data_IF_616823038343
#
_entry.id   IF_616823038343
#
_cell.length_a   1.000
_cell.length_b   1.000
_cell.length_c   1.000
_cell.angle_alpha   90.00
_cell.angle_beta   90.00
_cell.angle_gamma   90.00
#
_symmetry.space_group_name_H-M   'P 1'
#
loop_
_entity.id
_entity.type
_entity.pdbx_description
1 polymer ?
#
# COMPACT_ATOMS: atom_id res chain seq x y z
N UNK A 1 -13.34 -12.37 -3.51
CA UNK A 1 -13.12 -12.00 -4.90
C UNK A 1 -11.20 -12.68 -5.31
N UNK A 2 -11.83 -13.35 -6.12
CA UNK A 2 -10.73 -14.32 -6.63
C UNK A 2 -9.49 -13.34 -6.50
N UNK A 3 -8.22 -14.29 -6.58
CA UNK A 3 -6.81 -13.37 -6.26
C UNK A 3 -6.43 -13.30 -7.68
N UNK A 4 -5.93 -12.22 -8.24
CA UNK A 4 -5.34 -11.66 -9.42
C UNK A 4 -3.69 -12.96 -10.08
N UNK A 5 -3.92 -13.10 -11.24
CA UNK A 5 -2.90 -14.17 -11.83
C UNK A 5 -1.66 -13.45 -11.75
N UNK A 6 -2.06 -11.96 -11.80
CA UNK A 6 -0.68 -11.57 -12.39
C UNK A 6 -0.21 -10.48 -10.59
N UNK A 7 0.99 -10.41 -11.02
CA UNK A 7 1.54 -9.44 -10.01
C UNK A 7 1.54 -7.79 -10.17
N UNK A 8 1.52 -7.31 -9.36
CA UNK A 8 1.30 -5.71 -9.32
C UNK A 8 2.40 -5.09 -10.69
N UNK A 9 3.99 -5.88 -10.58
CA UNK A 9 4.63 -5.80 -11.44
C UNK A 9 4.61 -6.20 -12.68
N UNK A 10 4.33 -7.16 -12.98
CA UNK A 10 3.39 -7.41 -14.18
C UNK A 10 2.24 -6.89 -14.63
N UNK A 11 1.20 -6.37 -14.17
CA UNK A 11 0.54 -5.47 -14.51
C UNK A 11 0.76 -4.19 -14.79
N UNK A 12 2.06 -3.57 -14.42
CA UNK A 12 2.31 -2.41 -14.25
C UNK A 12 3.59 -2.04 -15.80
N UNK A 13 4.41 -3.23 -15.89
CA UNK A 13 4.98 -3.92 -17.24
C UNK A 13 4.03 -3.72 -18.49
N UNK A 14 2.97 -4.21 -18.13
CA UNK A 14 1.87 -4.92 -19.28
C UNK A 14 1.54 -2.69 -19.42
N UNK A 15 1.48 -2.61 -18.63
CA UNK A 15 0.93 -1.24 -18.81
C UNK A 15 1.41 -0.23 -19.67
N UNK A 16 2.79 -0.50 -19.42
CA UNK A 16 3.83 0.15 -20.01
C UNK A 16 4.28 0.23 -21.36
N UNK A 17 4.21 -1.29 -21.56
CA UNK A 17 3.88 -2.19 -22.90
C UNK A 17 2.89 -1.53 -23.41
N UNK A 18 1.98 -0.65 -23.44
CA UNK A 18 0.68 -0.01 -23.50
C UNK A 18 -0.58 -1.30 -24.05
N UNK A 19 -0.64 -1.71 -22.91
CA UNK A 19 -1.77 -2.62 -22.85
C UNK A 19 -2.72 -2.05 -22.34
N UNK A 20 -3.82 -1.96 -22.57
CA UNK A 20 -5.32 -1.40 -21.83
C UNK A 20 -5.10 -2.46 -20.70
N UNK A 21 -6.02 -1.39 -19.73
CA UNK A 21 -6.32 -1.99 -18.26
C UNK A 21 -7.26 -2.91 -18.52
N UNK A 22 -8.07 -3.18 -19.28
CA UNK A 22 -9.31 -4.21 -19.59
C UNK A 22 -8.36 -5.64 -20.33
N UNK A 23 -7.71 -5.19 -21.45
CA UNK A 23 -6.70 -6.36 -21.53
C UNK A 23 -5.88 -7.22 -20.28
N UNK A 24 -5.29 -5.81 -19.35
CA UNK A 24 -4.70 -6.74 -18.21
C UNK A 24 -5.98 -7.59 -17.09
N UNK A 25 -6.81 -6.79 -17.11
CA UNK A 25 -7.73 -7.07 -16.53
C UNK A 25 -8.42 -9.01 -16.84
N UNK A 26 -8.43 -9.27 -18.24
CA UNK A 26 -8.69 -10.45 -18.95
C UNK A 26 -7.90 -11.08 -18.52
N UNK A 27 -5.91 -10.83 -18.79
CA UNK A 27 -5.22 -11.77 -18.03
C UNK A 27 -4.82 -11.72 -16.84
N UNK A 28 -4.97 -10.88 -15.56
CA UNK A 28 -5.22 -11.09 -14.50
C UNK A 28 -6.14 -11.90 -13.69
N UNK A 29 -7.36 -12.10 -14.64
CA UNK A 29 -8.73 -12.98 -14.07
C UNK A 29 -9.15 -12.04 -13.07
N UNK A 30 -9.20 -10.79 -13.63
CA UNK A 30 -9.53 -9.67 -12.28
C UNK A 30 -10.96 -8.81 -13.22
N UNK A 31 -10.82 -7.51 -12.19
CA UNK A 31 -11.95 -6.25 -13.41
C UNK A 31 -10.86 -5.32 -13.23
N UNK A 32 -11.10 -4.58 -14.53
CA UNK A 32 -10.73 -3.48 -15.03
C UNK A 32 -10.28 -2.38 -13.68
N UNK A 33 -11.16 -2.24 -12.80
CA UNK A 33 -11.16 -1.05 -11.67
C UNK A 33 -9.84 -1.91 -10.85
N UNK A 34 -9.83 -2.99 -10.52
CA UNK A 34 -8.87 -3.61 -9.80
C UNK A 34 -7.29 -3.68 -10.47
N UNK A 35 -7.83 -3.48 -11.73
CA UNK A 35 -6.28 -3.05 -12.80
C UNK A 35 -5.90 -1.39 -12.30
N UNK A 36 -6.48 -1.14 -12.57
CA UNK A 36 -6.94 0.53 -12.30
C UNK A 36 -5.97 1.30 -11.17
N UNK A 37 -6.36 0.42 -9.89
CA UNK A 37 -6.42 0.95 -8.97
C UNK A 37 -5.08 0.34 -8.81
N UNK A 38 -4.11 -0.62 -9.32
CA UNK A 38 -2.47 -0.69 -9.30
C UNK A 38 -2.15 -0.51 -10.29
N UNK A 39 -2.61 0.18 -10.77
CA UNK A 39 -1.86 1.27 -12.18
C UNK A 39 -1.57 2.92 -11.86
N UNK A 40 -2.94 2.95 -11.14
CA UNK A 40 -3.11 4.29 -10.47
C UNK A 40 -3.78 3.79 -9.17
N UNK A 41 -3.09 4.48 -7.79
CA UNK A 41 -3.12 4.63 -6.79
C UNK A 41 -4.46 5.46 -6.41
N UNK A 42 -4.50 6.19 -7.23
CA UNK A 42 -5.02 8.00 -7.07
C UNK A 42 -6.53 7.68 -7.82
N UNK A 43 -6.79 6.40 -8.97
CA UNK A 43 -8.14 6.09 -9.10
C UNK A 43 -9.29 5.98 -8.76
N UNK A 44 -9.47 5.86 -7.53
CA UNK A 44 -10.28 6.19 -6.75
C UNK A 44 -10.40 6.88 -5.79
N UNK A 45 -9.51 8.03 -5.85
CA UNK A 45 -9.62 8.82 -4.77
C UNK A 45 -10.20 10.01 -4.49
N UNK A 46 -10.75 9.90 -5.68
CA UNK A 46 -12.27 11.42 -6.56
C UNK A 46 -13.72 10.56 -5.93
N UNK A 47 -13.53 9.66 -6.00
CA UNK A 47 -14.86 8.43 -5.92
C UNK A 47 -14.77 8.63 -4.48
N UNK A 48 -13.69 7.96 -3.41
CA UNK A 48 -13.62 7.76 -2.31
C UNK A 48 -13.80 9.06 -1.71
N UNK A 49 -13.60 10.03 -2.21
CA UNK A 49 -13.52 11.55 -1.47
C UNK A 49 -14.83 11.90 -1.33
N UNK A 50 -15.69 11.94 -2.77
CA UNK A 50 -17.03 11.74 -2.86
C UNK A 50 -18.09 11.16 -1.77
N UNK A 51 -17.42 9.88 -1.98
CA UNK A 51 -18.24 8.53 -0.87
C UNK A 51 -18.19 9.42 0.22
N UNK A 52 -16.60 9.60 0.93
CA UNK A 52 -16.82 10.63 2.13
C UNK A 52 -17.69 11.72 2.48
N UNK A 53 -17.59 12.20 1.74
CA UNK A 53 -18.62 13.85 1.33
C UNK A 53 -19.57 13.48 1.83
N UNK A 54 -20.37 12.64 0.95
CA UNK A 54 -21.75 12.06 1.14
C UNK A 54 -22.52 11.24 2.64
N UNK A 55 -21.30 11.06 3.30
CA UNK A 55 -21.23 10.26 4.30
C UNK A 55 -22.06 11.33 5.78
N UNK A 56 -22.71 10.87 6.38
CA UNK A 56 -23.43 11.49 7.28
C UNK A 56 -22.47 11.44 8.81
N UNK A 57 -22.56 12.22 9.67
CA UNK A 57 -21.29 12.14 10.44
C UNK A 57 -20.86 10.92 11.57
N UNK A 58 -21.90 10.18 11.56
CA UNK A 58 -21.87 8.90 12.54
C UNK A 58 -21.12 7.69 11.37
N UNK A 59 -21.41 8.20 10.28
CA UNK A 59 -20.70 6.93 8.78
C UNK A 59 -19.42 7.82 8.40
N UNK A 60 -19.42 9.16 8.78
CA UNK A 60 -17.34 9.29 8.95
C UNK A 60 -17.02 8.90 9.82
N UNK A 61 -17.50 8.87 11.18
CA UNK A 61 -17.12 8.12 12.12
C UNK A 61 -16.72 6.46 12.18
N UNK A 62 -17.75 5.90 11.71
CA UNK A 62 -17.84 4.40 11.40
C UNK A 62 -16.66 4.31 9.74
N UNK A 63 -16.52 5.26 8.81
CA UNK A 63 -15.58 4.91 8.36
C UNK A 63 -13.74 4.93 8.71
N UNK A 64 -13.95 5.95 9.69
CA UNK A 64 -12.79 5.92 10.22
C UNK A 64 -12.10 5.26 11.31
N UNK A 65 -13.50 4.87 12.00
CA UNK A 65 -12.60 3.81 12.62
C UNK A 65 -12.52 2.43 12.04
N UNK A 66 -13.09 1.70 10.93
CA UNK A 66 -12.73 1.27 9.98
C UNK A 66 -11.08 0.97 9.63
N UNK A 67 -11.07 2.36 9.41
CA UNK A 67 -9.25 2.74 8.72
C UNK A 67 -8.13 2.56 10.24
N UNK A 68 -8.37 3.19 11.30
CA UNK A 68 -8.36 3.25 12.50
C UNK A 68 -7.76 1.15 12.39
N UNK A 69 -8.59 0.62 12.42
CA UNK A 69 -8.49 -0.91 12.43
C UNK A 69 -7.57 -1.21 11.09
N UNK A 70 -8.06 -1.15 10.71
CA UNK A 70 -6.58 -1.81 9.35
C UNK A 70 -5.11 -1.03 9.79
N UNK A 71 -5.11 0.43 10.36
CA UNK A 71 -3.95 0.53 10.59
C UNK A 71 -3.30 0.06 12.23
N UNK A 72 -4.18 -0.07 12.71
CA UNK A 72 -3.35 -1.70 13.82
C UNK A 72 -3.16 -2.40 14.06
N UNK A 73 -4.05 -3.25 12.74
CA UNK A 73 -4.11 -4.25 12.59
C UNK A 73 -2.81 -4.47 11.47
N UNK A 74 -2.61 -3.73 10.46
CA UNK A 74 -0.98 -3.87 10.13
C UNK A 74 -0.34 -3.25 10.87
N UNK A 75 0.12 -2.82 12.16
CA UNK A 75 0.66 -2.23 13.09
C UNK A 75 1.13 -3.37 13.60
N UNK A 76 0.20 -4.51 14.26
CA UNK A 76 0.44 -5.90 15.00
C UNK A 76 1.37 -6.77 14.05
N UNK A 77 0.78 -6.63 12.77
CA UNK A 77 1.62 -7.98 11.59
C UNK A 77 3.05 -7.10 11.66
N UNK A 78 3.25 -6.13 11.46
CA UNK A 78 4.71 -5.74 11.27
C UNK A 78 5.50 -5.82 12.59
N UNK A 79 4.56 -5.44 13.72
CA UNK A 79 5.36 -5.77 15.26
C UNK A 79 6.03 -7.74 14.96
N UNK A 80 4.91 -8.35 14.64
CA UNK A 80 5.04 -10.08 14.61
C UNK A 80 6.60 -10.53 14.16
N UNK A 81 6.41 -9.52 12.99
CA UNK A 81 7.32 -9.93 12.31
C UNK A 81 9.04 -9.32 12.46
N UNK A 82 8.73 -8.10 13.14
CA UNK A 82 9.77 -7.51 13.51
C UNK A 82 10.67 -8.52 14.64
N UNK A 83 9.72 -8.75 15.68
CA UNK A 83 10.15 -9.36 16.92
C UNK A 83 10.52 -10.98 16.69
N UNK A 84 9.80 -11.76 15.37
CA UNK A 84 10.85 -12.77 14.90
C UNK A 84 12.28 -12.48 14.77
N UNK A 85 12.34 -11.87 13.62
CA UNK A 85 13.89 -11.12 13.83
C UNK A 85 14.55 -10.75 14.54
N UNK A 86 13.97 -10.49 15.45
CA UNK A 86 15.48 -10.05 17.01
C UNK A 86 15.62 -8.78 17.32
N UNK A 87 14.84 -7.67 16.49
CA UNK A 87 15.11 -6.21 15.73
C UNK A 87 15.17 -5.36 17.26
N UNK A 88 15.45 -4.49 17.19
CA UNK A 88 15.52 -3.65 18.47
C UNK A 88 15.02 -2.28 18.23
N UNK A 89 14.08 -1.80 18.43
CA UNK A 89 13.32 -0.44 18.61
C UNK A 89 14.55 0.62 18.53
N UNK A 90 13.98 1.76 17.59
CA UNK A 90 14.76 3.11 17.47
C UNK A 90 16.09 2.84 17.18
N UNK A 91 16.50 2.13 15.97
CA UNK A 91 17.52 1.90 15.48
C UNK A 91 17.40 3.10 14.29
N UNK A 92 18.78 3.53 13.62
CA UNK A 92 19.21 4.45 12.40
C UNK A 92 18.71 3.86 10.87
N UNK A 93 17.82 4.63 10.58
CA UNK A 93 17.88 4.26 9.32
C UNK A 93 19.03 4.04 8.32
N UNK A 94 19.26 2.88 7.61
CA UNK A 94 21.01 2.54 7.06
C UNK A 94 20.37 3.25 5.49
N UNK A 95 21.54 3.34 4.40
CA UNK A 95 21.42 4.25 3.61
C UNK A 95 20.41 2.67 2.34
N UNK A 96 20.92 1.67 2.68
CA UNK A 96 19.73 0.55 2.17
C UNK A 96 18.55 0.67 2.09
N UNK A 97 17.96 0.94 3.73
CA UNK A 97 16.77 0.65 3.95
C UNK A 97 16.23 2.05 3.34
N UNK A 98 16.59 3.43 3.48
CA UNK A 98 16.16 4.45 2.97
C UNK A 98 16.17 4.00 0.70
N UNK A 99 17.22 3.62 0.68
CA UNK A 99 16.88 3.58 -0.88
C UNK A 99 15.99 2.26 -1.36
N UNK A 100 15.59 1.50 -0.26
CA UNK A 100 14.92 0.32 -0.59
C UNK A 100 13.46 0.71 -0.26
N UNK A 101 13.26 1.52 0.34
CA UNK A 101 12.27 2.59 0.76
C UNK A 101 11.50 3.63 -0.57
N UNK A 102 12.52 4.24 -1.23
CA UNK A 102 12.35 4.83 -2.17
C UNK A 102 11.55 4.45 -3.69
N UNK A 103 12.89 3.38 -3.44
CA UNK A 103 12.30 1.97 -5.02
C UNK A 103 11.29 1.31 -4.93
N UNK A 104 10.65 1.29 -3.83
CA UNK A 104 9.62 0.36 -3.52
C UNK A 104 8.92 0.95 -2.97
N UNK A 105 8.45 1.91 -2.34
CA UNK A 105 7.29 3.04 -1.92
C UNK A 105 6.19 3.43 -2.46
N UNK A 106 6.35 3.23 -3.97
CA UNK A 106 5.19 3.49 -4.86
C UNK A 106 4.36 2.16 -5.39
N UNK A 107 5.34 0.86 -5.35
CA UNK A 107 5.08 -0.44 -6.19
C UNK A 107 4.83 -1.18 -4.73
N UNK A 108 5.08 -0.92 -3.32
CA UNK A 108 4.81 -2.14 -2.39
C UNK A 108 3.98 -1.34 -1.60
N UNK A 109 3.07 -1.83 -0.35
CA UNK A 109 2.16 -1.15 0.26
C UNK A 109 3.07 -0.80 1.66
N UNK A 110 2.81 -0.02 2.49
CA UNK A 110 3.55 0.35 3.93
C UNK A 110 3.52 -1.05 4.36
N UNK A 111 3.03 -1.75 4.91
CA UNK A 111 2.87 -3.46 5.58
C UNK A 111 4.16 -4.15 4.93
N UNK A 112 3.89 -4.40 3.59
CA UNK A 112 5.01 -4.92 2.49
C UNK A 112 6.36 -4.35 2.58
N UNK A 113 6.46 -3.19 2.94
CA UNK A 113 7.93 -2.58 3.12
C UNK A 113 8.20 -2.53 4.52
N UNK A 114 7.42 -2.53 5.23
CA UNK A 114 7.38 -2.88 6.88
C UNK A 114 7.80 -4.21 7.31
N UNK A 115 7.36 -5.27 6.46
CA UNK A 115 7.97 -6.58 6.78
C UNK A 115 9.26 -6.67 5.96
N UNK A 116 9.25 -6.17 4.88
CA UNK A 116 10.77 -6.62 4.64
C UNK A 116 12.08 -5.90 5.16
N UNK A 117 11.72 -4.78 5.54
CA UNK A 117 12.56 -4.14 6.42
C UNK A 117 12.92 -4.33 7.76
N UNK A 118 11.63 -4.95 8.13
CA UNK A 118 11.87 -5.71 9.65
C UNK A 118 11.38 -4.28 10.63
N UNK A 119 10.89 -3.66 9.93
CA UNK A 119 10.18 -2.11 10.71
C UNK A 119 8.68 -2.15 11.09
N UNK A 120 8.49 -1.36 12.03
CA UNK A 120 6.71 -1.32 12.29
C UNK A 120 6.60 -0.56 11.49
N UNK A 121 4.71 -0.77 10.68
CA UNK A 121 4.38 0.13 10.17
C UNK A 121 4.19 1.41 10.46
N UNK A 122 4.07 2.00 11.46
CA UNK A 122 4.16 3.07 11.69
C UNK A 122 5.52 4.03 11.69
N UNK A 123 6.96 3.00 11.60
CA UNK A 123 7.85 3.81 11.30
C UNK A 123 8.25 3.58 10.19
N UNK A 124 7.90 3.24 9.20
CA UNK A 124 7.74 2.86 7.47
C UNK A 124 7.06 4.43 7.40
N UNK A 125 5.95 4.61 7.46
CA UNK A 125 5.44 6.05 7.55
C UNK A 125 5.87 7.06 8.23
N UNK A 126 6.56 7.17 9.44
CA UNK A 126 7.30 8.60 9.29
C UNK A 126 8.44 8.29 8.63
N UNK A 127 9.47 7.48 8.16
CA UNK A 127 10.55 7.75 7.39
C UNK A 127 10.11 8.39 6.08
N UNK A 128 9.02 7.55 5.44
CA UNK A 128 8.52 7.95 3.92
C UNK A 128 8.44 9.39 4.69
N UNK A 129 7.43 9.74 5.47
CA UNK A 129 7.14 11.22 5.46
C UNK A 129 8.59 12.49 5.44
N UNK A 130 9.67 11.92 6.39
CA UNK A 130 11.31 12.03 6.89
C UNK A 130 12.08 12.52 5.24
N UNK A 131 11.67 11.66 4.68
CA UNK A 131 12.57 11.55 3.34
C UNK A 131 12.03 11.65 2.19
N UNK A 132 10.90 11.93 1.75
CA UNK A 132 9.82 12.67 1.40
C UNK A 132 9.60 11.62 -0.34
N UNK A 133 9.24 10.42 0.53
CA UNK A 133 9.00 9.04 -0.19
C UNK A 133 7.24 8.87 -0.07
N UNK A 134 6.48 9.16 -1.63
CA UNK A 134 5.24 8.76 -1.29
C UNK A 134 4.90 7.16 -1.61
N UNK A 135 4.22 7.13 -0.54
CA UNK A 135 3.73 5.68 -0.31
C UNK A 135 2.44 5.04 -1.19
N UNK A 136 2.54 3.78 -1.31
CA UNK A 136 1.22 3.38 -1.89
C UNK A 136 0.37 2.52 -0.48
N UNK A 137 -0.66 3.55 -0.59
CA UNK A 137 -2.02 3.29 0.70
C UNK A 137 -2.74 1.75 -0.31
#
# INVERSE_FOLDING_TARGET
>A
MAKSLLSTEEILKLKDCGVSAIGIAELAGTSANAVHVRISPDHNRAANRQAYQGLSDEGKKVYSSKELARYYEAQKKSIAAMKESGFVKGRPWSEEEVQYLKVNGTTKTALEVAIHLKRTFAAVHTAARRYHVKLRE
#
